data_IF_719215267463
#
_entry.id   IF_719215267463
#
_cell.length_a   1.000
_cell.length_b   1.000
_cell.length_c   1.000
_cell.angle_alpha   90.00
_cell.angle_beta   90.00
_cell.angle_gamma   90.00
#
_symmetry.space_group_name_H-M   'P 1'
#
loop_
_entity.id
_entity.type
_entity.pdbx_description
1 polymer ?
#
# COMPACT_ATOMS: atom_id res chain seq x y z
N UNK A 1 -22.05 -20.39 -35.22
CA UNK A 1 -20.75 -20.33 -36.23
C UNK A 1 -21.12 -19.04 -37.38
N UNK A 2 -20.71 -18.00 -37.08
CA UNK A 2 -20.40 -16.80 -37.90
C UNK A 2 -18.81 -16.94 -38.29
N UNK A 3 -18.59 -16.95 -39.34
CA UNK A 3 -17.25 -16.78 -39.67
C UNK A 3 -17.14 -15.37 -39.72
N UNK A 4 -15.58 -14.71 -38.66
CA UNK A 4 -15.08 -13.38 -38.75
C UNK A 4 -14.19 -13.67 -40.31
N UNK A 5 -14.23 -12.76 -41.06
CA UNK A 5 -13.39 -12.59 -42.22
C UNK A 5 -12.51 -12.06 -41.85
N UNK A 6 -11.12 -12.00 -42.46
CA UNK A 6 -10.10 -11.10 -42.00
C UNK A 6 -9.80 -10.82 -43.43
N UNK A 7 -10.16 -8.89 -43.71
CA UNK A 7 -9.67 -8.55 -44.61
C UNK A 7 -8.20 -8.69 -44.61
N UNK A 8 -7.40 -9.12 -45.54
CA UNK A 8 -6.08 -9.07 -45.93
C UNK A 8 -5.72 -7.44 -46.44
N UNK A 9 -5.13 -6.86 -46.30
CA UNK A 9 -4.46 -6.03 -47.04
C UNK A 9 -3.44 -6.16 -48.43
N UNK A 10 -3.87 -5.97 -49.28
CA UNK A 10 -2.71 -6.57 -50.12
C UNK A 10 -1.75 -5.69 -50.44
N UNK A 11 -0.16 -6.59 -50.76
CA UNK A 11 0.43 -6.01 -51.14
C UNK A 11 0.69 -5.05 -52.62
N UNK A 12 0.46 -4.32 -52.96
CA UNK A 12 0.92 -3.51 -54.03
C UNK A 12 2.46 -3.28 -54.82
N UNK A 13 2.91 -4.58 -55.79
CA UNK A 13 3.78 -5.10 -56.03
C UNK A 13 4.61 -3.57 -56.64
N UNK A 14 6.16 -4.22 -56.28
CA UNK A 14 7.21 -3.32 -55.92
C UNK A 14 7.52 -3.52 -57.27
N UNK A 15 7.58 -2.37 -58.11
CA UNK A 15 8.40 -2.38 -59.13
C UNK A 15 10.49 -2.00 -59.06
N UNK A 16 11.11 -2.65 -59.25
CA UNK A 16 12.34 -2.45 -59.27
C UNK A 16 12.95 -1.04 -60.13
N UNK A 17 13.02 -0.36 -59.78
CA UNK A 17 13.82 0.59 -60.48
C UNK A 17 15.13 1.10 -59.67
N UNK A 18 16.01 0.71 -60.51
CA UNK A 18 17.76 0.87 -59.82
C UNK A 18 18.15 2.15 -60.60
N UNK A 19 18.12 3.22 -59.00
CA UNK A 19 18.57 4.79 -59.51
C UNK A 19 19.92 5.12 -58.46
N UNK A 20 20.96 5.89 -58.94
CA UNK A 20 22.46 5.49 -58.28
C UNK A 20 22.00 6.63 -56.43
N UNK A 21 22.42 6.37 -55.85
CA UNK A 21 22.69 7.02 -54.37
C UNK A 21 22.75 8.62 -54.39
N UNK A 22 21.45 8.89 -53.58
CA UNK A 22 21.61 10.20 -53.00
C UNK A 22 20.71 10.29 -52.33
N UNK A 23 20.56 9.61 -51.23
CA UNK A 23 19.67 9.92 -49.93
C UNK A 23 18.12 9.11 -49.97
N UNK A 24 18.43 7.93 -49.43
CA UNK A 24 17.27 6.84 -49.67
C UNK A 24 16.22 7.44 -48.62
N UNK A 25 15.08 7.71 -48.99
CA UNK A 25 14.26 8.06 -48.03
C UNK A 25 14.13 6.88 -46.94
N UNK A 26 14.44 7.21 -45.88
CA UNK A 26 13.37 6.13 -44.69
C UNK A 26 12.09 6.62 -44.32
N UNK A 27 11.57 4.72 -44.02
CA UNK A 27 10.42 4.68 -43.38
C UNK A 27 10.30 4.42 -41.64
N UNK A 28 8.98 4.89 -41.56
CA UNK A 28 8.35 4.38 -40.12
C UNK A 28 7.44 3.40 -40.23
N UNK A 29 7.59 2.30 -39.39
CA UNK A 29 6.55 1.56 -39.27
C UNK A 29 6.68 1.12 -37.74
N UNK A 30 5.14 0.79 -37.73
CA UNK A 30 4.04 0.01 -36.88
C UNK A 30 5.02 -1.28 -36.17
N UNK A 31 5.68 -1.42 -35.64
CA UNK A 31 5.67 -3.05 -35.56
C UNK A 31 5.24 -3.88 -34.03
N UNK A 32 4.71 -3.30 -33.13
CA UNK A 32 3.97 -3.64 -32.09
C UNK A 32 3.58 -2.52 -31.93
N UNK A 33 2.08 -2.03 -32.20
CA UNK A 33 0.94 -1.08 -31.53
C UNK A 33 0.16 -2.22 -30.43
N UNK A 34 -0.06 -3.34 -30.58
CA UNK A 34 -0.87 -4.60 -30.25
C UNK A 34 -0.43 -5.73 -29.22
N UNK A 35 0.48 -5.18 -28.83
CA UNK A 35 1.10 -6.53 -27.33
C UNK A 35 0.38 -6.59 -25.98
N UNK A 36 -0.38 -5.27 -26.22
CA UNK A 36 -1.44 -5.42 -25.17
C UNK A 36 -2.98 -4.61 -25.54
N UNK A 37 -3.33 -5.39 -26.85
CA UNK A 37 -4.83 -5.17 -27.05
C UNK A 37 -5.23 -4.00 -27.55
N UNK A 38 -4.60 -3.12 -28.06
CA UNK A 38 -4.67 -2.18 -28.27
C UNK A 38 -6.23 -2.21 -29.93
N UNK A 39 -6.60 -1.41 -29.34
CA UNK A 39 -7.57 -1.69 -30.98
C UNK A 39 -7.85 -0.06 -31.66
N UNK A 40 -7.73 -0.22 -32.87
CA UNK A 40 -7.69 1.08 -33.61
C UNK A 40 -8.78 1.00 -34.96
N UNK A 41 -9.38 2.20 -34.81
CA UNK A 41 -10.46 2.52 -35.23
C UNK A 41 -10.01 3.67 -36.74
N UNK A 42 -9.78 3.75 -37.82
CA UNK A 42 -9.68 5.54 -38.54
C UNK A 42 -7.86 6.02 -38.37
N UNK A 43 -7.21 5.09 -38.07
CA UNK A 43 -6.19 5.45 -37.75
C UNK A 43 -5.96 5.68 -35.92
N UNK A 44 -6.84 6.16 -35.18
CA UNK A 44 -6.87 5.93 -34.16
C UNK A 44 -7.04 5.18 -33.02
N UNK A 45 -6.10 5.08 -31.59
CA UNK A 45 -6.09 4.33 -30.74
C UNK A 45 -7.48 4.42 -29.72
N UNK A 46 -8.25 3.52 -30.14
CA UNK A 46 -9.80 3.51 -29.30
C UNK A 46 -9.74 2.64 -27.81
N UNK A 47 -8.43 2.06 -27.53
CA UNK A 47 -7.97 1.11 -26.52
C UNK A 47 -7.00 1.07 -26.35
N UNK A 48 -6.45 0.82 -24.65
CA UNK A 48 -4.99 0.37 -24.30
C UNK A 48 -5.39 -0.11 -23.01
N UNK A 49 -4.83 -1.46 -23.35
CA UNK A 49 -4.40 -2.58 -22.07
C UNK A 49 -3.58 -2.63 -21.51
N UNK A 50 -3.05 -2.55 -20.13
CA UNK A 50 -1.89 -2.76 -19.46
C UNK A 50 -0.62 -2.13 -20.45
N UNK A 51 -0.54 -0.66 -19.69
CA UNK A 51 0.61 -0.19 -19.70
C UNK A 51 0.62 -0.10 -21.61
N UNK A 52 0.19 1.08 -21.99
CA UNK A 52 0.69 2.11 -23.17
C UNK A 52 1.73 2.02 -24.06
N UNK A 53 2.33 0.73 -24.43
CA UNK A 53 3.20 0.70 -24.90
C UNK A 53 3.68 1.13 -25.99
N UNK A 54 3.97 1.68 -27.22
CA UNK A 54 4.15 2.39 -28.74
C UNK A 54 5.76 1.77 -28.75
N UNK A 55 5.65 1.07 -29.89
CA UNK A 55 6.72 0.68 -30.36
C UNK A 55 7.12 0.94 -32.11
N UNK A 56 8.24 2.07 -32.33
CA UNK A 56 8.21 2.32 -33.67
C UNK A 56 9.80 1.79 -34.13
N UNK A 57 9.78 1.26 -35.33
CA UNK A 57 10.99 0.78 -36.07
C UNK A 57 11.07 2.24 -37.52
N UNK A 58 12.28 2.41 -37.34
CA UNK A 58 12.88 2.67 -38.83
C UNK A 58 12.74 1.88 -39.50
N UNK A 59 12.48 1.44 -40.88
CA UNK A 59 13.21 1.05 -41.99
C UNK A 59 13.91 1.68 -43.27
N UNK A 60 14.77 0.67 -43.50
CA UNK A 60 15.49 1.38 -45.16
C UNK A 60 16.59 2.61 -45.09
N UNK A 61 17.20 2.43 -43.52
CA UNK A 61 18.01 3.43 -43.40
C UNK A 61 19.58 2.59 -43.23
N UNK A 62 20.51 3.48 -43.71
CA UNK A 62 21.83 2.40 -43.72
C UNK A 62 22.54 2.44 -42.20
N UNK A 63 23.09 1.45 -41.81
CA UNK A 63 22.96 1.07 -40.32
C UNK A 63 24.10 2.28 -39.54
N UNK A 64 24.82 2.91 -40.74
CA UNK A 64 25.93 4.07 -39.97
C UNK A 64 25.04 5.47 -40.03
N UNK A 65 23.61 5.87 -40.24
CA UNK A 65 23.07 6.82 -39.86
C UNK A 65 22.45 7.18 -38.58
N UNK A 66 22.71 7.99 -37.83
CA UNK A 66 22.24 8.15 -36.31
C UNK A 66 20.68 8.51 -36.50
N UNK A 67 19.88 8.44 -35.80
CA UNK A 67 18.65 8.75 -35.70
C UNK A 67 18.46 9.76 -34.27
N UNK A 68 17.94 10.76 -34.86
CA UNK A 68 16.71 11.85 -33.27
C UNK A 68 15.94 11.46 -33.09
N UNK A 69 15.36 10.99 -32.20
CA UNK A 69 13.51 10.74 -31.83
C UNK A 69 13.47 12.31 -31.43
N UNK A 70 12.24 12.38 -31.49
CA UNK A 70 11.44 13.18 -31.01
C UNK A 70 9.93 12.58 -30.64
N UNK A 71 9.18 12.87 -29.44
CA UNK A 71 8.11 12.43 -29.01
C UNK A 71 6.91 13.25 -28.94
N UNK A 72 6.10 13.73 -29.17
CA UNK A 72 5.52 15.21 -28.82
C UNK A 72 3.85 14.36 -28.04
N UNK A 73 3.20 14.90 -27.15
CA UNK A 73 1.74 14.67 -26.75
C UNK A 73 0.82 16.01 -26.84
N UNK A 74 -0.26 15.57 -27.55
CA UNK A 74 -1.00 16.99 -27.69
C UNK A 74 0.20 18.64 -28.28
N UNK A 75 0.98 18.19 -29.30
CA UNK A 75 1.86 19.62 -29.43
C UNK A 75 2.91 19.52 -28.43
N UNK A 76 2.97 18.73 -27.37
CA UNK A 76 4.12 19.43 -26.76
C UNK A 76 5.21 18.71 -26.07
N UNK A 77 6.20 19.16 -26.36
CA UNK A 77 8.02 18.04 -26.83
C UNK A 77 7.96 17.50 -25.33
N UNK A 78 7.37 15.81 -25.26
CA UNK A 78 8.20 14.95 -23.79
C UNK A 78 9.02 14.04 -24.52
N UNK A 79 10.19 14.46 -25.31
CA UNK A 79 10.86 13.41 -25.46
C UNK A 79 11.55 13.15 -24.02
N UNK A 80 12.25 14.27 -23.60
CA UNK A 80 12.79 13.88 -22.09
C UNK A 80 12.52 13.37 -20.93
N UNK A 81 10.89 13.41 -20.78
CA UNK A 81 10.51 12.73 -20.26
C UNK A 81 10.33 10.98 -20.24
N UNK A 82 10.48 10.66 -21.80
CA UNK A 82 10.17 9.00 -22.15
C UNK A 82 11.40 8.79 -22.38
N UNK A 83 12.36 9.39 -22.84
CA UNK A 83 13.82 9.04 -23.31
C UNK A 83 14.77 9.02 -22.15
N UNK A 84 14.04 10.09 -21.00
CA UNK A 84 15.57 10.52 -20.39
C UNK A 84 16.28 11.24 -20.88
N UNK A 85 17.24 12.01 -19.95
CA UNK A 85 18.34 13.11 -20.69
C UNK A 85 19.68 12.44 -21.21
N UNK A 86 19.91 11.41 -20.87
CA UNK A 86 20.88 10.40 -21.45
C UNK A 86 20.11 9.34 -22.21
N UNK A 87 19.45 9.83 -23.22
CA UNK A 87 19.15 8.92 -24.41
C UNK A 87 19.09 7.53 -23.25
N UNK A 88 18.06 6.85 -23.01
CA UNK A 88 18.36 5.71 -22.20
C UNK A 88 18.18 4.43 -23.61
N UNK A 89 19.14 3.90 -24.11
CA UNK A 89 19.75 3.27 -24.89
C UNK A 89 18.92 1.82 -24.83
N UNK A 90 18.20 1.79 -24.07
CA UNK A 90 17.29 0.03 -23.65
C UNK A 90 15.79 0.70 -24.28
N UNK A 91 15.47 2.20 -24.56
CA UNK A 91 14.37 2.74 -25.13
C UNK A 91 14.21 3.00 -26.49
N UNK A 92 15.93 3.31 -27.26
CA UNK A 92 15.94 3.68 -28.76
C UNK A 92 16.76 2.37 -28.87
N UNK A 93 16.77 1.09 -28.51
CA UNK A 93 17.57 -0.38 -29.35
C UNK A 93 19.35 -0.01 -29.44
N UNK A 94 19.54 -1.32 -29.67
CA UNK A 94 21.01 -0.96 -30.00
C UNK A 94 21.86 -0.29 -30.73
N UNK A 95 20.91 -0.14 -31.63
CA UNK A 95 20.98 0.49 -32.97
C UNK A 95 20.72 2.05 -33.37
N UNK A 96 19.92 2.65 -32.13
CA UNK A 96 19.27 3.77 -32.65
C UNK A 96 17.78 3.92 -33.51
N UNK A 97 17.72 3.04 -34.04
CA UNK A 97 16.31 2.47 -34.70
C UNK A 97 14.80 2.14 -34.70
N UNK A 98 14.81 2.00 -33.17
CA UNK A 98 13.94 1.43 -32.53
C UNK A 98 13.27 2.48 -31.46
N UNK A 99 12.24 2.85 -31.73
CA UNK A 99 11.63 3.70 -29.95
C UNK A 99 10.64 2.88 -29.65
N UNK A 100 10.83 2.37 -28.07
CA UNK A 100 9.94 2.13 -27.22
C UNK A 100 9.55 2.84 -25.89
N UNK A 101 8.47 3.46 -25.70
CA UNK A 101 7.73 4.11 -24.85
C UNK A 101 6.25 3.94 -24.02
N UNK A 102 6.40 4.15 -22.83
CA UNK A 102 4.84 3.93 -22.46
C UNK A 102 4.10 5.27 -22.46
N UNK A 103 2.52 5.41 -23.05
CA UNK A 103 2.01 6.49 -22.93
C UNK A 103 1.21 6.05 -21.37
N UNK A 104 0.71 7.47 -20.49
CA UNK A 104 0.44 7.22 -18.96
C UNK A 104 -0.86 6.78 -19.02
N UNK A 105 -1.37 5.69 -18.10
CA UNK A 105 -2.83 5.51 -18.54
C UNK A 105 -3.61 6.78 -18.08
N UNK A 106 -4.86 6.47 -19.00
CA UNK A 106 -5.80 7.86 -19.04
C UNK A 106 -5.70 8.75 -19.93
N UNK A 107 -4.64 8.74 -20.45
CA UNK A 107 -3.67 9.76 -21.69
C UNK A 107 -5.29 9.85 -22.57
N UNK A 108 -5.49 11.17 -23.09
CA UNK A 108 -6.24 11.03 -24.42
C UNK A 108 -5.89 12.32 -25.69
N UNK A 109 -5.59 12.14 -26.37
CA UNK A 109 -5.11 13.32 -26.97
C UNK A 109 -4.11 13.08 -28.19
N UNK A 110 -3.40 13.62 -28.96
CA UNK A 110 -2.38 13.19 -29.94
C UNK A 110 -1.37 12.87 -29.58
N UNK A 111 -0.82 11.79 -30.39
CA UNK A 111 1.01 11.34 -30.40
C UNK A 111 1.53 11.25 -31.45
N UNK A 112 2.02 12.17 -31.45
CA UNK A 112 3.49 11.98 -32.50
C UNK A 112 4.89 12.15 -32.27
N UNK A 113 5.47 11.26 -33.08
CA UNK A 113 6.86 10.78 -32.69
C UNK A 113 7.36 10.99 -34.40
N UNK A 114 8.61 11.69 -33.72
CA UNK A 114 8.99 12.13 -35.63
C UNK A 114 10.64 11.38 -35.32
N UNK A 115 10.77 10.54 -36.46
CA UNK A 115 12.53 10.20 -36.70
C UNK A 115 13.26 11.32 -37.45
N UNK A 116 14.18 11.97 -37.07
CA UNK A 116 15.13 12.47 -37.98
C UNK A 116 16.47 11.44 -38.37
N UNK A 117 16.85 12.12 -39.87
CA UNK A 117 18.39 11.41 -39.92
C UNK A 117 19.03 12.41 -41.00
N UNK A 118 20.19 13.39 -40.66
CA UNK A 118 20.65 14.20 -41.94
C UNK A 118 19.72 15.48 -41.66
N UNK A 119 18.73 15.79 -42.96
CA UNK A 119 17.67 16.54 -43.28
C UNK A 119 17.11 16.04 -43.85
N UNK A 120 16.40 14.43 -43.45
CA UNK A 120 15.25 13.94 -43.52
C UNK A 120 14.24 14.06 -42.33
N UNK A 121 13.55 13.95 -42.47
CA UNK A 121 12.24 14.02 -40.70
C UNK A 121 11.19 12.64 -41.33
N UNK A 122 11.05 11.59 -40.59
CA UNK A 122 9.64 11.20 -41.24
C UNK A 122 8.67 11.31 -39.47
N UNK A 123 7.39 11.29 -39.79
CA UNK A 123 6.55 11.64 -38.68
C UNK A 123 5.72 10.30 -38.64
N UNK A 124 5.23 10.15 -37.62
CA UNK A 124 4.45 9.10 -37.07
C UNK A 124 3.58 9.61 -36.27
N UNK A 125 2.06 9.79 -36.40
CA UNK A 125 0.91 10.02 -35.40
C UNK A 125 -0.04 9.68 -35.37
N UNK A 126 -0.84 9.56 -34.57
CA UNK A 126 -2.18 8.86 -33.89
C UNK A 126 -2.68 9.29 -32.81
N UNK A 127 -4.52 9.41 -32.83
CA UNK A 127 -4.64 9.75 -31.32
C UNK A 127 -5.45 9.06 -30.86
N UNK A 128 -5.35 8.63 -29.24
CA UNK A 128 -5.97 8.51 -28.37
C UNK A 128 -7.33 9.03 -27.61
N UNK A 129 -8.66 8.12 -27.88
CA UNK A 129 -9.83 9.07 -27.92
C UNK A 129 -10.55 8.31 -26.83
N UNK A 130 -10.46 7.30 -26.60
CA UNK A 130 -11.03 6.38 -25.26
C UNK A 130 -10.19 5.38 -24.48
N UNK A 131 -10.06 5.44 -23.18
CA UNK A 131 -9.23 3.95 -22.12
C UNK A 131 -10.22 3.10 -21.91
N UNK A 132 -10.59 2.61 -22.76
CA UNK A 132 -11.80 0.96 -22.44
C UNK A 132 -11.15 0.38 -22.81
N UNK A 133 -10.84 -1.03 -22.19
CA UNK A 133 -10.79 -2.29 -22.59
C UNK A 133 -11.65 -3.60 -22.40
N UNK A 134 -12.14 -3.95 -23.65
CA UNK A 134 -13.58 -4.98 -23.06
C UNK A 134 -14.90 -4.45 -22.94
N UNK A 135 -14.98 -3.01 -23.49
CA UNK A 135 -16.01 -1.92 -22.94
C UNK A 135 -16.29 -1.64 -21.74
N UNK A 136 -15.05 -1.77 -20.85
CA UNK A 136 -14.90 -1.38 -19.47
C UNK A 136 -14.12 -0.19 -19.35
N UNK A 137 -13.95 0.70 -19.08
CA UNK A 137 -13.18 1.65 -18.55
C UNK A 137 -12.26 1.57 -18.12
N UNK A 138 -10.65 1.21 -18.21
CA UNK A 138 -9.18 1.29 -17.94
C UNK A 138 -8.70 2.31 -16.96
N UNK A 139 -8.09 2.70 -15.91
CA UNK A 139 -7.54 3.44 -15.76
C UNK A 139 -6.27 3.46 -14.40
N UNK A 140 -5.67 4.43 -13.99
CA UNK A 140 -4.32 4.05 -12.91
C UNK A 140 -5.29 3.99 -11.50
N UNK A 141 -6.37 3.84 -11.28
CA UNK A 141 -7.10 4.43 -10.30
C UNK A 141 -8.50 3.25 -10.48
N UNK A 142 -8.46 2.58 -9.46
CA UNK A 142 -9.38 1.05 -9.56
C UNK A 142 -10.19 1.20 -8.11
N UNK A 143 -11.73 1.04 -7.82
CA UNK A 143 -12.42 0.87 -6.78
C UNK A 143 -12.79 -0.69 -6.67
N UNK A 144 -12.43 -1.17 -6.21
CA UNK A 144 -13.53 -2.74 -5.90
C UNK A 144 -14.50 -2.27 -4.75
N UNK A 145 -15.92 -2.41 -5.84
CA UNK A 145 -16.98 -2.33 -5.50
C UNK A 145 -17.24 -3.70 -4.48
N UNK A 146 -17.34 -4.70 -5.19
CA UNK A 146 -17.27 -5.91 -4.51
C UNK A 146 -16.61 -7.38 -5.08
N UNK A 147 -16.20 -8.31 -4.04
CA UNK A 147 -15.00 -9.28 -4.76
C UNK A 147 -15.64 -9.34 -6.35
N UNK A 148 -13.75 -9.14 -7.62
CA UNK A 148 -13.55 -9.06 -8.55
C UNK A 148 -14.63 -8.52 -9.56
N UNK A 149 -15.16 -7.15 -8.67
CA UNK A 149 -15.95 -6.09 -9.49
C UNK A 149 -15.50 -4.91 -9.76
N UNK A 150 -14.91 -4.22 -10.39
CA UNK A 150 -14.02 -2.87 -10.08
C UNK A 150 -14.69 -1.50 -11.10
N UNK A 151 -14.23 -0.72 -10.48
CA UNK A 151 -15.10 0.67 -11.38
C UNK A 151 -13.90 1.49 -11.64
N UNK A 152 -13.20 2.01 -12.56
CA UNK A 152 -11.81 2.89 -13.13
C UNK A 152 -12.85 3.89 -12.67
N UNK A 153 -11.60 4.85 -12.08
CA UNK A 153 -12.01 6.35 -12.05
C UNK A 153 -11.24 7.07 -13.59
N UNK A 154 -11.33 8.46 -13.32
CA UNK A 154 -11.24 9.03 -14.31
C UNK A 154 -9.96 9.56 -13.88
N UNK A 155 -8.84 9.43 -14.33
CA UNK A 155 -7.38 9.76 -14.07
C UNK A 155 -6.73 10.74 -14.94
N UNK A 156 -6.26 11.30 -13.92
CA UNK A 156 -5.55 13.00 -15.07
C UNK A 156 -3.79 12.47 -14.79
N UNK A 157 -3.02 12.23 -16.14
CA UNK A 157 -1.70 12.23 -15.56
C UNK A 157 -1.31 14.05 -15.92
N UNK A 158 -0.04 14.71 -15.51
CA UNK A 158 0.99 15.55 -15.34
C UNK A 158 2.15 15.36 -15.67
N UNK A 159 2.54 15.69 -16.66
CA UNK A 159 3.85 14.99 -17.33
C UNK A 159 5.00 15.91 -16.50
N UNK A 160 4.93 17.27 -15.79
CA UNK A 160 5.91 18.11 -15.04
C UNK A 160 5.86 17.59 -14.28
N UNK A 161 4.91 17.02 -13.07
CA UNK A 161 5.25 16.59 -11.95
C UNK A 161 5.29 15.01 -11.77
N UNK A 162 5.09 14.20 -12.98
CA UNK A 162 4.57 13.06 -13.22
C UNK A 162 3.74 12.09 -12.15
N UNK A 163 2.75 13.12 -12.06
CA UNK A 163 1.87 13.07 -10.89
C UNK A 163 0.36 12.27 -12.15
N UNK A 164 -0.11 10.75 -11.24
CA UNK A 164 -1.52 10.70 -11.49
C UNK A 164 -2.25 11.44 -10.83
N UNK A 165 -3.83 11.53 -10.43
CA UNK A 165 -4.78 12.44 -9.70
C UNK A 165 -6.26 12.35 -10.97
N UNK A 166 -6.56 11.29 -9.82
CA UNK A 166 -8.04 11.24 -9.83
C UNK A 166 -8.97 11.88 -8.87
N UNK A 167 -10.38 12.01 -9.07
CA UNK A 167 -11.26 13.00 -7.78
C UNK A 167 -11.80 11.52 -7.04
N UNK A 168 -12.00 11.41 -5.83
CA UNK A 168 -12.23 10.67 -5.27
C UNK A 168 -14.47 10.40 -4.89
N UNK A 169 -14.79 9.76 -5.12
CA UNK A 169 -16.15 9.66 -4.61
C UNK A 169 -16.60 9.71 -3.25
N UNK A 170 -17.58 10.95 -3.16
CA UNK A 170 -18.05 10.85 -1.72
C UNK A 170 -19.20 9.76 -1.42
N UNK A 171 -19.80 8.81 -2.31
CA UNK A 171 -20.83 8.05 -1.59
C UNK A 171 -20.12 7.00 -2.84
N UNK A 172 -20.65 5.53 -2.01
CA UNK A 172 -20.76 4.64 -2.90
C UNK A 172 -21.85 3.87 -2.85
N UNK A 173 -22.59 3.12 -4.03
CA UNK A 173 -24.14 2.50 -3.50
C UNK A 173 -24.59 3.10 -2.58
N UNK A 174 -24.97 4.69 -2.50
CA UNK A 174 -25.43 5.43 -1.82
C UNK A 174 -25.13 5.35 -0.11
N UNK A 175 -23.71 4.87 0.00
CA UNK A 175 -23.36 4.56 1.24
C UNK A 175 -22.30 5.71 1.31
N UNK A 176 -21.71 7.05 2.18
CA UNK A 176 -21.42 8.10 2.47
C UNK A 176 -19.79 7.15 2.86
N UNK A 177 -18.70 7.97 2.10
CA UNK A 177 -17.45 7.13 2.16
C UNK A 177 -16.64 8.04 2.85
N UNK A 178 -16.09 8.02 4.33
CA UNK A 178 -15.41 8.60 5.43
C UNK A 178 -14.19 8.86 5.16
N UNK A 179 -13.41 7.69 3.80
CA UNK A 179 -11.91 7.40 3.79
C UNK A 179 -11.87 6.67 2.45
N UNK A 180 -11.50 6.32 1.40
CA UNK A 180 -10.54 5.50 0.27
C UNK A 180 -9.12 5.14 1.07
N UNK A 181 -9.00 3.63 1.65
CA UNK A 181 -7.94 3.18 2.15
C UNK A 181 -7.42 3.13 0.56
N UNK A 182 -5.90 3.33 0.79
CA UNK A 182 -4.84 2.74 -0.66
C UNK A 182 -3.67 2.25 0.20
N UNK A 183 -2.71 1.41 0.09
CA UNK A 183 -1.46 0.87 0.20
C UNK A 183 -0.32 1.64 -0.85
N UNK A 184 0.27 1.86 -0.11
CA UNK A 184 1.61 2.75 -0.93
C UNK A 184 2.71 2.27 -0.18
N UNK A 185 3.35 1.19 -0.62
CA UNK A 185 4.74 0.79 -0.13
C UNK A 185 4.17 -0.02 1.35
N UNK A 186 3.25 -0.55 1.35
CA UNK A 186 3.23 -1.35 2.24
C UNK A 186 2.58 -0.47 3.70
N UNK A 187 2.67 0.13 3.40
CA UNK A 187 1.75 1.53 5.04
C UNK A 187 0.39 1.95 4.09
N UNK A 188 -0.54 1.52 5.54
CA UNK A 188 -2.37 1.60 5.38
C UNK A 188 -1.86 3.39 5.24
N UNK A 189 -2.62 4.05 4.35
CA UNK A 189 -2.87 4.98 4.31
C UNK A 189 -4.61 5.41 4.11
N UNK A 190 -5.34 6.23 4.66
CA UNK A 190 -6.46 6.86 4.59
C UNK A 190 -6.44 7.70 3.87
N UNK A 191 -7.23 8.46 2.55
CA UNK A 191 -7.37 9.67 2.17
C UNK A 191 -8.87 9.84 1.99
N UNK A 192 -9.08 11.30 2.26
CA UNK A 192 -10.52 11.66 2.06
C UNK A 192 -10.85 11.71 0.71
N UNK A 193 -12.09 11.78 0.51
CA UNK A 193 -12.95 11.47 -0.90
C UNK A 193 -13.15 13.32 -1.47
N UNK A 194 -11.69 13.77 -1.58
CA UNK A 194 -11.78 14.94 -2.85
C UNK A 194 -10.88 14.49 -3.72
N UNK A 195 -9.23 14.25 -4.06
CA UNK A 195 -8.94 13.38 -5.03
C UNK A 195 -7.57 12.89 -4.42
N UNK A 196 -7.28 11.86 -5.14
CA UNK A 196 -5.94 11.44 -4.88
C UNK A 196 -4.98 11.97 -5.67
N UNK A 197 -3.68 11.89 -5.49
CA UNK A 197 -2.90 12.15 -6.20
C UNK A 197 -1.07 11.09 -6.33
N UNK A 198 -0.68 10.51 -7.14
CA UNK A 198 0.92 9.88 -7.02
C UNK A 198 1.31 9.55 -8.30
N UNK A 199 2.99 9.70 -7.51
CA UNK A 199 4.04 9.89 -8.24
C UNK A 199 4.04 8.68 -9.60
N UNK A 200 4.49 8.88 -10.51
CA UNK A 200 4.48 7.49 -11.05
C UNK A 200 6.43 7.08 -10.88
N UNK A 201 5.99 5.72 -10.84
CA UNK A 201 7.79 5.28 -10.41
C UNK A 201 8.20 3.89 -11.02
N UNK A 202 7.30 3.94 -12.80
CA UNK A 202 7.69 3.36 -13.19
C UNK A 202 6.77 1.60 -13.24
N UNK A 203 6.57 1.17 -13.84
CA UNK A 203 5.56 0.07 -14.16
C UNK A 203 4.49 0.14 -13.95
N UNK A 204 3.35 -0.59 -14.97
CA UNK A 204 1.60 -0.63 -15.09
C UNK A 204 1.14 -1.18 -14.44
N UNK A 205 1.30 -0.62 -12.73
CA UNK A 205 0.02 -1.51 -12.17
C UNK A 205 -0.95 -0.19 -11.94
N UNK A 206 -2.13 -0.94 -11.49
CA UNK A 206 -2.85 0.28 -11.35
C UNK A 206 -2.92 0.44 -9.93
N UNK A 207 -3.67 1.15 -9.05
CA UNK A 207 -3.89 0.99 -7.91
C UNK A 207 -5.20 1.25 -7.51
N UNK A 208 -5.83 -0.05 -6.58
CA UNK A 208 -6.41 -0.16 -5.95
C UNK A 208 -6.66 0.60 -4.73
N UNK A 209 -8.28 1.00 -4.46
CA UNK A 209 -8.86 1.98 -3.97
C UNK A 209 -9.92 1.35 -3.18
N UNK A 210 -10.14 1.09 -1.36
CA UNK A 210 -11.54 0.44 -0.95
C UNK A 210 -11.92 1.81 -0.30
N UNK A 211 -13.39 1.47 -0.08
CA UNK A 211 -13.71 2.40 0.63
C UNK A 211 -14.07 2.00 1.64
N UNK A 212 -14.38 3.26 2.90
CA UNK A 212 -14.37 3.16 4.18
C UNK A 212 -15.80 3.99 4.70
N UNK A 213 -16.96 2.72 4.79
CA UNK A 213 -17.75 3.42 4.69
C UNK A 213 -18.69 3.41 6.08
N UNK A 214 -17.84 3.12 7.07
CA UNK A 214 -18.49 2.87 8.72
C UNK A 214 -17.56 4.22 8.98
N UNK A 215 -18.56 5.44 9.99
CA UNK A 215 -17.62 6.17 10.58
C UNK A 215 -16.69 5.64 11.42
N UNK A 216 -16.80 4.61 12.10
CA UNK A 216 -15.55 3.69 13.51
C UNK A 216 -15.57 2.72 12.52
N UNK A 217 -14.20 1.81 12.43
CA UNK A 217 -14.08 0.70 11.90
C UNK A 217 -12.86 0.23 12.38
N UNK A 218 -12.46 -1.13 12.32
CA UNK A 218 -11.20 -1.84 12.40
C UNK A 218 -10.72 -2.17 11.24
N UNK A 219 -9.33 -1.87 10.85
CA UNK A 219 -9.44 -2.04 9.20
C UNK A 219 -7.61 -3.15 9.50
N UNK A 220 -7.78 -3.84 8.61
CA UNK A 220 -6.20 -4.50 8.62
C UNK A 220 -5.60 -4.34 7.42
N UNK A 221 -4.51 -4.30 7.45
CA UNK A 221 -3.19 -4.02 6.72
C UNK A 221 -1.76 -5.19 6.78
N UNK A 222 -1.57 -5.85 5.80
CA UNK A 222 -1.09 -7.04 6.28
C UNK A 222 -1.21 -7.57 7.53
N UNK A 223 0.28 -7.53 8.47
CA UNK A 223 0.01 -7.73 10.17
C UNK A 223 -0.58 -7.24 10.48
N UNK A 224 -0.97 -5.66 10.67
CA UNK A 224 -1.31 -4.57 11.63
C UNK A 224 -2.87 -5.04 11.27
N UNK A 225 -3.40 -4.17 12.73
CA UNK A 225 -4.73 -3.49 13.04
C UNK A 225 -4.37 -2.17 12.82
N UNK A 226 -5.40 -1.39 12.66
CA UNK A 226 -5.73 -0.27 12.80
C UNK A 226 -7.05 0.33 13.46
N UNK A 227 -7.61 1.17 13.76
CA UNK A 227 -8.31 1.84 14.23
C UNK A 227 -8.86 3.31 13.64
N UNK A 228 -9.68 3.43 13.23
CA UNK A 228 -10.24 4.54 12.18
C UNK A 228 -11.48 4.91 13.19
N UNK A 229 -11.85 6.46 12.76
CA UNK A 229 -12.81 7.52 13.15
C UNK A 229 -12.83 8.76 12.21
N UNK A 230 -13.86 8.75 11.68
CA UNK A 230 -14.15 9.49 10.50
C UNK A 230 -13.34 9.81 9.33
N UNK A 231 -12.69 8.67 9.05
CA UNK A 231 -11.77 8.75 8.11
C UNK A 231 -10.50 9.07 8.51
N UNK A 232 -9.89 9.19 9.76
CA UNK A 232 -8.99 8.63 10.28
C UNK A 232 -8.01 8.23 11.13
N UNK A 233 -7.33 7.67 10.95
CA UNK A 233 -6.29 6.63 11.58
C UNK A 233 -6.28 7.43 13.24
N UNK A 234 -6.78 6.21 14.09
CA UNK A 234 -6.27 6.84 15.68
C UNK A 234 -5.00 6.36 15.98
N UNK A 235 -4.43 7.67 16.31
CA UNK A 235 -2.93 7.43 16.33
C UNK A 235 -2.67 7.81 18.12
N UNK A 236 -1.48 6.91 18.95
CA UNK A 236 -1.01 7.44 19.98
C UNK A 236 -2.38 7.92 20.91
N UNK A 237 -3.35 6.89 20.87
CA UNK A 237 -4.39 6.85 21.42
C UNK A 237 -5.12 5.77 22.30
N UNK A 238 -5.99 5.40 23.15
CA UNK A 238 -6.86 4.55 23.74
C UNK A 238 -7.65 4.46 22.74
N UNK A 239 -8.52 3.13 22.44
CA UNK A 239 -10.05 2.71 21.93
C UNK A 239 -10.27 1.70 22.49
N UNK A 240 -11.75 2.18 22.75
CA UNK A 240 -11.96 1.00 23.30
C UNK A 240 -13.25 0.97 22.70
N UNK A 241 -13.40 -0.67 22.02
CA UNK A 241 -14.05 -1.56 21.47
C UNK A 241 -15.33 -2.50 22.14
N UNK A 242 -16.58 -2.63 21.85
CA UNK A 242 -17.15 -3.72 22.40
C UNK A 242 -16.57 -4.02 24.54
N UNK A 243 -16.25 -2.88 25.17
CA UNK A 243 -16.06 -2.80 26.37
C UNK A 243 -14.72 -3.60 26.23
N UNK A 244 -13.75 -3.49 25.98
CA UNK A 244 -12.43 -3.93 25.82
C UNK A 244 -11.31 -2.71 25.12
N UNK A 245 -10.62 -2.90 26.23
CA UNK A 245 -9.09 -1.36 25.85
C UNK A 245 -8.66 -2.11 24.65
N UNK A 246 -8.26 -1.03 23.97
CA UNK A 246 -7.02 -1.16 22.90
C UNK A 246 -6.03 -0.10 23.03
N UNK A 247 -4.81 0.08 22.52
CA UNK A 247 -3.67 1.15 22.16
C UNK A 247 -3.41 1.37 20.72
N UNK A 248 -3.19 2.40 20.02
CA UNK A 248 -2.49 2.65 18.87
C UNK A 248 -1.43 3.30 18.79
N UNK A 249 -0.24 2.77 18.62
CA UNK A 249 0.87 3.98 18.60
C UNK A 249 0.96 4.77 17.67
N UNK A 250 1.97 5.36 17.66
CA UNK A 250 2.16 6.78 16.57
C UNK A 250 1.99 6.45 15.31
N UNK A 251 2.14 5.70 14.89
CA UNK A 251 1.50 5.06 13.55
C UNK A 251 0.64 4.32 13.23
N UNK A 252 -0.24 4.79 14.46
CA UNK A 252 -1.63 3.77 14.35
C UNK A 252 -2.07 2.72 14.49
N UNK A 253 -0.60 1.60 14.72
CA UNK A 253 -0.54 0.41 14.68
C UNK A 253 -1.27 0.17 16.33
N UNK A 254 -2.12 -1.38 16.20
CA UNK A 254 -2.62 -1.84 17.30
C UNK A 254 -1.42 -2.37 18.35
N UNK A 255 -1.12 -2.38 19.31
CA UNK A 255 -0.46 -2.65 20.16
C UNK A 255 -0.75 -4.62 20.43
N UNK A 256 -0.02 -5.41 20.36
CA UNK A 256 -0.20 -6.56 20.59
C UNK A 256 0.98 -7.07 21.36
N UNK A 257 0.65 -8.24 22.40
CA UNK A 257 2.08 -9.11 23.25
C UNK A 257 3.12 -8.44 23.59
N UNK A 258 2.97 -6.65 24.13
CA UNK A 258 3.72 -5.83 24.57
C UNK A 258 3.19 -5.43 25.88
N UNK A 259 4.06 -4.35 26.18
CA UNK A 259 3.84 -3.71 27.25
C UNK A 259 4.06 -1.98 26.94
N UNK A 260 3.33 -1.49 27.76
CA UNK A 260 3.26 0.59 27.32
C UNK A 260 2.99 0.63 28.99
N UNK A 261 4.04 1.65 29.00
CA UNK A 261 4.12 2.77 30.15
C UNK A 261 3.50 3.89 29.63
N UNK A 262 2.40 4.69 30.02
CA UNK A 262 1.58 5.56 30.11
C UNK A 262 1.25 6.54 30.71
N UNK A 263 1.13 7.51 31.21
CA UNK A 263 0.39 7.94 32.43
C UNK A 263 1.04 7.84 33.50
N UNK A 264 2.18 7.10 34.12
CA UNK A 264 2.93 6.97 35.18
C UNK A 264 2.81 5.68 35.30
N UNK A 265 2.01 4.98 34.47
CA UNK A 265 1.23 3.52 34.85
C UNK A 265 2.36 2.28 33.44
N UNK A 266 2.21 1.04 33.92
CA UNK A 266 2.32 0.22 33.04
C UNK A 266 1.19 -0.80 32.40
N UNK A 267 0.60 -1.02 31.38
CA UNK A 267 -0.04 -1.87 30.89
C UNK A 267 0.31 -3.07 30.06
N UNK A 268 -0.37 -3.97 29.55
CA UNK A 268 -0.06 -5.11 28.88
C UNK A 268 -1.11 -5.36 27.64
N UNK A 269 -1.06 -5.89 27.04
CA UNK A 269 -1.54 -6.81 25.76
C UNK A 269 -1.75 -7.88 25.39
N UNK A 270 -2.81 -8.42 25.13
CA UNK A 270 -2.78 -9.92 24.46
C UNK A 270 -2.38 -9.92 23.35
N UNK A 271 -2.01 -11.11 22.61
CA UNK A 271 -1.74 -11.23 21.40
C UNK A 271 -2.92 -10.75 20.50
N UNK A 272 -4.14 -10.51 20.87
CA UNK A 272 -5.20 -10.47 20.03
C UNK A 272 -5.13 -8.79 20.38
N UNK A 273 -4.63 -7.92 20.86
CA UNK A 273 -4.13 -5.86 21.02
C UNK A 273 -5.50 -6.14 22.70
N UNK A 274 -5.96 -7.06 22.61
CA UNK A 274 -6.71 -6.91 24.23
C UNK A 274 -6.16 -6.49 25.55
N UNK A 275 -6.13 -4.86 26.10
CA UNK A 275 -5.91 -4.60 27.01
C UNK A 275 -5.75 -6.01 28.47
N UNK A 276 -5.22 -6.22 28.78
CA UNK A 276 -4.95 -7.30 30.14
C UNK A 276 -5.67 -6.45 31.17
N UNK A 277 -6.80 -7.04 32.00
CA UNK A 277 -7.20 -6.58 33.28
C UNK A 277 -7.91 -7.32 34.13
N UNK A 278 -7.49 -7.09 35.40
CA UNK A 278 -8.12 -7.50 36.48
C UNK A 278 -7.56 -9.21 36.39
N UNK A 279 -6.80 -9.49 35.85
CA UNK A 279 -5.70 -10.85 35.45
C UNK A 279 -4.28 -10.58 35.89
N UNK A 280 -3.84 -11.93 36.38
CA UNK A 280 -2.29 -12.68 36.01
C UNK A 280 -1.79 -12.21 34.92
N UNK A 281 -0.78 -11.87 34.28
CA UNK A 281 0.60 -12.03 33.65
C UNK A 281 1.69 -12.68 33.42
N UNK A 282 2.09 -13.84 33.27
CA UNK A 282 3.34 -14.08 32.95
C UNK A 282 4.38 -13.87 32.16
N UNK A 283 5.54 -13.08 32.42
CA UNK A 283 6.26 -12.70 31.53
C UNK A 283 7.77 -12.47 31.94
N UNK A 284 8.89 -13.00 31.01
CA UNK A 284 9.68 -13.16 31.39
C UNK A 284 10.27 -13.99 32.75
N UNK A 285 9.67 -15.13 33.23
CA UNK A 285 9.77 -15.71 34.04
C UNK A 285 8.65 -15.36 34.99
N UNK A 286 8.28 -14.38 35.41
CA UNK A 286 7.78 -13.37 36.52
C UNK A 286 6.33 -13.51 36.39
N UNK A 287 5.67 -13.35 37.23
CA UNK A 287 4.12 -13.17 37.60
C UNK A 287 3.91 -11.28 37.75
N UNK A 288 2.87 -10.38 37.02
CA UNK A 288 2.45 -9.34 37.15
C UNK A 288 0.79 -9.52 37.09
N UNK A 289 0.75 -8.87 38.51
CA UNK A 289 -1.54 -8.33 38.27
C UNK A 289 -1.57 -7.11 37.83
N UNK A 290 -2.15 -7.35 36.71
CA UNK A 290 -3.10 -5.84 36.03
C UNK A 290 -4.39 -5.86 36.46
N UNK A 291 -4.66 -4.44 36.96
CA UNK A 291 -5.80 -4.06 37.85
C UNK A 291 -6.88 -4.61 37.17
N UNK A 292 -8.58 -3.66 37.54
CA UNK A 292 -9.62 -3.85 36.48
C UNK A 292 -9.43 -2.62 35.90
N UNK A 293 -8.43 -1.42 36.05
CA UNK A 293 -8.22 -0.65 35.14
C UNK A 293 -6.89 -0.60 34.36
N UNK A 294 -6.32 -1.96 34.18
CA UNK A 294 -5.05 -2.62 33.18
C UNK A 294 -3.84 -2.04 33.41
N UNK A 295 -3.93 -1.21 34.76
CA UNK A 295 -2.62 -0.97 34.85
C UNK A 295 -1.93 -1.68 36.20
N UNK A 296 -0.67 -2.24 35.90
CA UNK A 296 0.02 -3.18 36.77
C UNK A 296 -0.06 -2.39 38.06
N UNK A 297 0.18 -3.47 38.77
CA UNK A 297 -0.06 -3.45 40.48
C UNK A 297 1.71 -3.54 41.03
N UNK A 298 1.99 -2.75 41.83
CA UNK A 298 3.33 -2.78 42.45
C UNK A 298 3.02 -2.31 43.82
N UNK A 299 4.25 -2.83 44.86
CA UNK A 299 4.36 -2.77 46.21
C UNK A 299 3.07 -2.47 47.20
N UNK A 300 2.46 -3.83 46.44
CA UNK A 300 0.66 -3.99 47.17
C UNK A 300 0.53 -5.59 47.40
N UNK A 301 -0.58 -5.73 47.79
CA UNK A 301 -1.56 -7.50 48.48
C UNK A 301 -2.34 -6.87 47.26
N UNK A 302 -2.22 -8.59 46.60
CA UNK A 302 -3.36 -8.50 45.77
C UNK A 302 -4.44 -10.01 46.45
N UNK A 303 -5.27 -9.80 46.78
CA UNK A 303 -6.61 -10.81 46.99
C UNK A 303 -7.36 -11.16 45.81
N UNK A 304 -6.64 -12.66 45.19
CA UNK A 304 -7.42 -13.15 44.34
C UNK A 304 -7.62 -15.00 44.76
N UNK A 305 -8.95 -15.50 44.13
CA UNK A 305 -9.50 -16.11 44.10
C UNK A 305 -9.01 -17.21 45.83
N UNK A 306 -9.73 -16.02 46.67
CA UNK A 306 -9.28 -16.26 48.09
C UNK A 306 -7.71 -16.14 48.95
N UNK A 307 -6.87 -16.34 47.77
CA UNK A 307 -5.58 -16.28 48.68
C UNK A 307 -4.71 -14.90 48.10
N UNK A 308 -4.33 -14.65 49.13
CA UNK A 308 -3.39 -13.61 49.24
C UNK A 308 -2.00 -13.47 48.08
N UNK A 309 -1.19 -12.50 47.69
CA UNK A 309 0.24 -12.41 46.93
C UNK A 309 0.41 -11.24 47.15
N UNK A 310 1.64 -10.89 47.23
CA UNK A 310 2.07 -9.69 47.22
C UNK A 310 3.12 -9.23 45.64
N UNK A 311 3.01 -8.08 45.00
CA UNK A 311 3.73 -7.76 44.13
C UNK A 311 4.91 -6.63 44.42
N UNK A 312 6.39 -7.32 44.59
CA UNK A 312 7.09 -6.16 44.78
C UNK A 312 7.00 -4.77 44.04
N UNK A 313 8.08 -3.85 44.02
CA UNK A 313 8.10 -2.48 43.46
C UNK A 313 8.11 -2.76 42.16
N UNK A 314 8.71 -3.84 41.45
CA UNK A 314 8.61 -3.79 40.31
C UNK A 314 7.32 -4.21 39.49
N UNK A 315 6.68 -4.56 40.30
CA UNK A 315 5.22 -5.44 39.77
C UNK A 315 5.30 -6.48 39.84
N UNK A 316 6.81 -7.32 40.30
CA UNK A 316 6.79 -8.85 40.40
C UNK A 316 6.21 -9.41 41.56
N UNK A 317 5.64 -10.75 41.11
CA UNK A 317 5.48 -11.12 42.23
C UNK A 317 6.21 -11.39 43.29
N UNK A 318 5.64 -12.03 44.37
CA UNK A 318 7.11 -12.70 45.35
C UNK A 318 6.90 -13.82 45.48
N UNK A 319 7.49 -14.55 45.37
CA UNK A 319 7.31 -16.14 45.97
C UNK A 319 8.83 -16.72 46.18
N UNK A 320 8.77 -17.54 47.30
CA UNK A 320 9.61 -18.42 47.85
C UNK A 320 10.71 -17.32 49.24
N UNK A 321 9.61 -16.37 49.47
CA UNK A 321 10.29 -15.42 50.26
C UNK A 321 9.85 -14.31 51.00
N UNK A 322 10.61 -13.73 52.07
CA UNK A 322 9.39 -13.16 53.11
C UNK A 322 9.26 -10.89 52.13
N UNK A 323 8.20 -11.12 53.09
CA UNK A 323 7.58 -9.35 52.91
C UNK A 323 7.53 -9.39 54.12
N UNK A 324 7.66 -7.86 54.70
CA UNK A 324 7.55 -6.72 55.38
C UNK A 324 6.94 -5.73 55.22
N UNK A 325 5.83 -5.62 55.89
CA UNK A 325 4.35 -4.82 55.25
C UNK A 325 4.12 -4.29 56.57
N UNK A 326 3.82 -2.88 56.65
CA UNK A 326 3.46 -2.25 57.66
C UNK A 326 3.55 -2.61 59.37
N UNK A 327 5.00 -2.75 59.15
CA UNK A 327 6.14 -3.76 60.12
C UNK A 327 5.90 -5.44 61.13
N UNK A 328 5.25 -5.57 59.74
CA UNK A 328 5.13 -7.10 60.04
C UNK A 328 5.74 -7.82 59.18
N UNK A 329 6.07 -9.05 58.87
CA UNK A 329 6.56 -10.19 58.17
C UNK A 329 5.60 -11.10 57.63
N UNK A 330 5.40 -11.32 56.70
CA UNK A 330 4.88 -12.35 55.80
C UNK A 330 5.66 -12.91 54.80
N UNK A 331 5.47 -14.65 54.89
CA UNK A 331 6.23 -15.42 53.92
C UNK A 331 5.36 -15.79 52.52
N UNK A 332 5.88 -15.84 51.55
CA UNK A 332 5.03 -16.16 50.25
C UNK A 332 5.84 -17.42 50.09
N UNK A 333 4.88 -18.79 49.33
CA UNK A 333 4.97 -19.91 49.42
C UNK A 333 5.63 -20.01 48.27
N UNK A 334 6.12 -21.01 47.32
CA UNK A 334 6.93 -21.18 45.96
C UNK A 334 5.82 -20.74 45.19
N UNK A 335 4.43 -21.03 44.95
CA UNK A 335 2.65 -20.41 44.26
C UNK A 335 2.60 -19.06 44.56
N UNK A 336 3.58 -18.13 45.03
CA UNK A 336 3.17 -16.93 45.58
C UNK A 336 2.29 -16.46 46.36
N UNK A 337 1.76 -17.46 47.00
CA UNK A 337 0.08 -17.37 47.57
C UNK A 337 1.05 -17.35 49.45
N UNK A 338 0.42 -16.35 50.18
CA UNK A 338 0.91 -16.20 51.81
C UNK A 338 0.58 -17.44 52.26
N UNK A 339 1.76 -17.67 53.15
CA UNK A 339 1.38 -18.56 54.18
C UNK A 339 0.69 -18.16 55.24
N UNK A 340 -0.24 -18.85 56.12
CA UNK A 340 -1.08 -19.09 57.53
C UNK A 340 -0.88 -19.76 57.88
N UNK A 341 -1.30 -19.73 59.28
CA UNK A 341 -1.31 -21.14 60.28
C UNK A 341 -0.67 -22.09 60.02
N UNK A 342 0.62 -21.95 59.37
CA UNK A 342 1.60 -22.93 58.90
C UNK A 342 2.91 -23.12 59.79
N UNK A 343 4.02 -23.55 59.74
CA UNK A 343 5.66 -23.18 59.67
C UNK A 343 5.67 -22.78 58.06
N UNK A 344 6.72 -21.76 58.10
CA UNK A 344 7.78 -21.64 56.86
C UNK A 344 8.85 -22.39 56.86
N UNK A 345 9.45 -22.62 55.40
CA UNK A 345 10.45 -23.44 54.73
C UNK A 345 11.33 -23.23 56.03
N UNK A 346 11.77 -22.47 56.11
CA UNK A 346 12.89 -21.31 57.23
C UNK A 346 12.61 -22.04 58.61
N UNK A 347 11.79 -22.24 59.43
CA UNK A 347 11.38 -22.90 60.77
C UNK A 347 10.19 -21.54 61.20
N UNK A 348 9.87 -20.80 60.62
CA UNK A 348 9.12 -19.87 61.54
C UNK A 348 7.47 -20.01 61.07
N UNK A 349 6.88 -19.76 62.26
CA UNK A 349 5.60 -19.90 61.96
C UNK A 349 4.64 -18.39 61.98
N UNK A 350 3.91 -18.55 61.36
CA UNK A 350 2.97 -17.81 60.87
C UNK A 350 1.64 -18.08 61.44
N UNK A 351 0.68 -17.00 62.17
CA UNK A 351 -0.40 -16.64 62.33
C UNK A 351 -1.84 -17.03 60.96
N UNK A 352 -2.88 -17.00 62.01
CA UNK A 352 -4.06 -16.53 61.30
C UNK A 352 -4.22 -15.34 59.96
N UNK A 353 -3.45 -14.49 60.69
CA UNK A 353 -3.35 -13.72 59.45
C UNK A 353 -2.10 -13.31 58.30
N UNK A 354 -1.44 -14.08 58.55
CA UNK A 354 -0.08 -14.37 57.87
C UNK A 354 1.38 -14.01 58.30
N UNK A 355 0.70 -13.20 59.22
CA UNK A 355 2.36 -12.54 60.08
C UNK A 355 2.72 -13.50 60.76
N UNK A 356 3.86 -13.48 60.79
CA UNK A 356 5.37 -13.79 61.94
C UNK A 356 4.59 -13.89 63.19
N UNK A 357 4.50 -14.87 64.08
CA UNK A 357 4.77 -14.75 65.95
C UNK A 357 5.51 -14.83 65.92
#
# INVERSE_FOLDING_TARGET
MKKITLFGLSLAGLALLTFPHSGQAFELTEEWVIKCGVQYQDGKILRFNNGHEVDIKVLDLPKTEKIEWTVSLDGQDQTVNFLGQEKDKSMVGTEGRYLNFYVPYGYRGDIKVEAKSGNEVKTWSTKVVDDVYNGEKSGYYRIEESKDHYTYLDTKWDYQTKTYTATLPETINGQKVYAWKDHDNGELKLTKPESISHSYKGGGAFRELYPVVKAESWLKSDQNWYYQKQGQLVQNAWVKDNGTWYFMNDKGIMFNQTWLYQGGNWYAFKSSGAMIANDWLYDQGKWYYLSTSGSMKASTWIFDKGEWYYVSSSGAMIANDWVKDNGKWYYLASSGKMLRNTYTPDGYYVGNSGAWQ
#
